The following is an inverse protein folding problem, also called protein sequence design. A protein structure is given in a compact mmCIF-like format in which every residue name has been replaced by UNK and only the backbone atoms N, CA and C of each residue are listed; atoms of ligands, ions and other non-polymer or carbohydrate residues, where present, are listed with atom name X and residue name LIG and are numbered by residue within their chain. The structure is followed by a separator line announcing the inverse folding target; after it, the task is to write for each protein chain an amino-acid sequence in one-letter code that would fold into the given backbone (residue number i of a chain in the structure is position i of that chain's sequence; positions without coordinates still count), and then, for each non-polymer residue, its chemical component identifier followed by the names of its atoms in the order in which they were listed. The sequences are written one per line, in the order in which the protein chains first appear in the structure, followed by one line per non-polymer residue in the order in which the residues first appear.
data_IF_604604896825
#
_entry.id   IF_604604896825
#
_cell.length_a   1.000
_cell.length_b   1.000
_cell.length_c   1.000
_cell.angle_alpha   90.00
_cell.angle_beta   90.00
_cell.angle_gamma   90.00
#
_symmetry.space_group_name_H-M   'P 1'
#
loop_
_entity.id
_entity.type
_entity.pdbx_description
1 polymer ?
#
# COMPACT_ATOMS: atom_id res chain seq x y z
N UNK A 1 -34.50 -53.26 -26.73
CA UNK A 1 -33.52 -52.77 -25.69
C UNK A 1 -32.60 -51.51 -26.81
N UNK A 2 -32.18 -50.24 -26.06
CA UNK A 2 -31.95 -50.33 -24.44
C UNK A 2 -32.60 -48.85 -24.26
N UNK A 3 -33.38 -48.46 -23.11
CA UNK A 3 -33.58 -47.17 -22.84
C UNK A 3 -32.64 -45.99 -22.51
N UNK A 4 -32.91 -44.68 -23.27
CA UNK A 4 -31.77 -43.60 -22.99
C UNK A 4 -32.38 -43.22 -21.64
N UNK A 5 -31.42 -43.13 -20.47
CA UNK A 5 -31.45 -42.63 -19.31
C UNK A 5 -31.99 -41.14 -19.19
N UNK A 6 -32.69 -41.06 -18.00
CA UNK A 6 -32.51 -39.36 -17.84
C UNK A 6 -31.71 -38.81 -16.82
N UNK A 7 -30.83 -38.26 -17.12
CA UNK A 7 -29.65 -37.50 -15.99
C UNK A 7 -30.59 -36.38 -15.13
N UNK A 8 -30.85 -36.43 -13.90
CA UNK A 8 -31.13 -35.46 -13.12
C UNK A 8 -29.78 -34.87 -12.89
N UNK A 9 -29.33 -33.98 -13.30
CA UNK A 9 -29.10 -32.65 -12.98
C UNK A 9 -28.88 -32.22 -11.13
N UNK A 10 -27.88 -32.88 -10.50
CA UNK A 10 -28.30 -32.22 -8.80
C UNK A 10 -27.73 -31.20 -8.99
N UNK A 11 -28.31 -30.51 -7.96
CA UNK A 11 -27.80 -29.10 -8.26
C UNK A 11 -26.60 -28.73 -7.19
N UNK A 12 -25.08 -28.98 -7.35
CA UNK A 12 -24.47 -28.46 -6.56
C UNK A 12 -24.57 -27.16 -6.14
N UNK A 13 -25.17 -26.81 -5.08
CA UNK A 13 -25.27 -25.45 -3.99
C UNK A 13 -23.65 -25.10 -3.93
N UNK A 14 -22.28 -25.25 -4.22
CA UNK A 14 -21.29 -24.63 -3.99
C UNK A 14 -21.46 -23.53 -3.40
N UNK A 15 -22.20 -22.75 -2.08
CA UNK A 15 -21.68 -21.21 -1.81
C UNK A 15 -20.60 -21.35 -1.38
N UNK A 16 -19.41 -20.83 -2.07
CA UNK A 16 -18.23 -20.49 -1.64
C UNK A 16 -18.45 -19.55 -0.43
N UNK A 17 -17.68 -19.96 0.72
CA UNK A 17 -17.81 -19.66 2.02
C UNK A 17 -17.37 -18.01 1.54
N UNK A 18 -17.87 -16.89 2.02
CA UNK A 18 -17.94 -15.82 2.02
C UNK A 18 -17.19 -15.36 3.05
N UNK A 19 -16.03 -14.88 3.11
CA UNK A 19 -15.09 -14.48 4.97
C UNK A 19 -15.95 -13.77 5.47
N UNK A 20 -16.25 -13.91 6.76
CA UNK A 20 -16.77 -13.30 7.57
C UNK A 20 -16.21 -12.28 8.17
N UNK A 21 -16.67 -10.69 7.43
CA UNK A 21 -16.44 -9.72 7.33
C UNK A 21 -16.86 -8.94 8.82
N UNK A 22 -16.76 -9.49 10.13
CA UNK A 22 -16.42 -8.77 11.51
C UNK A 22 -15.65 -7.92 11.41
N UNK A 23 -15.45 -7.05 11.02
CA UNK A 23 -14.43 -6.26 10.18
C UNK A 23 -13.10 -5.77 11.88
N UNK A 24 -12.40 -6.29 11.92
CA UNK A 24 -11.63 -6.00 13.04
C UNK A 24 -11.09 -4.99 13.13
N UNK A 25 -10.97 -3.78 13.57
CA UNK A 25 -10.36 -2.00 13.55
C UNK A 25 -9.12 -2.67 12.61
N UNK A 26 -8.76 -1.66 11.56
CA UNK A 26 -7.28 -2.28 11.07
C UNK A 26 -6.27 -0.73 11.36
N UNK A 27 -5.34 -1.31 11.99
CA UNK A 27 -3.76 -0.64 11.97
C UNK A 27 -3.33 -0.57 10.54
N UNK A 28 -2.65 0.54 9.82
CA UNK A 28 -2.46 0.64 8.64
C UNK A 28 -0.52 1.20 8.74
N UNK A 29 0.58 0.57 8.28
CA UNK A 29 1.46 1.39 8.51
C UNK A 29 2.10 2.06 6.98
N UNK A 30 1.99 3.43 6.67
CA UNK A 30 2.47 4.03 5.54
C UNK A 30 3.54 4.60 5.61
N UNK A 31 4.15 4.16 4.80
CA UNK A 31 6.13 4.41 4.61
C UNK A 31 6.01 5.85 3.25
N UNK A 32 6.93 6.29 3.51
CA UNK A 32 7.15 7.79 1.88
C UNK A 32 8.39 7.49 1.95
N UNK A 33 9.16 7.50 0.51
CA UNK A 33 10.63 7.47 0.59
C UNK A 33 10.62 8.54 -0.83
N UNK A 34 12.09 8.68 -1.01
CA UNK A 34 12.74 9.55 -1.90
C UNK A 34 12.18 8.61 -3.20
N UNK A 35 11.31 8.59 -3.99
CA UNK A 35 10.90 8.58 -5.39
C UNK A 35 9.58 9.88 -5.69
N UNK A 36 9.93 10.37 -6.81
CA UNK A 36 8.50 11.18 -6.78
C UNK A 36 7.10 10.70 -7.04
N UNK A 37 6.19 11.05 -6.82
CA UNK A 37 4.90 10.67 -6.62
C UNK A 37 4.12 11.42 -5.75
N UNK A 38 4.64 12.28 -4.95
CA UNK A 38 3.87 12.80 -3.81
C UNK A 38 2.24 13.04 -3.77
N UNK A 39 1.85 13.29 -5.03
CA UNK A 39 0.45 13.28 -5.57
C UNK A 39 -0.44 11.80 -4.58
N UNK A 40 0.44 10.34 -5.18
CA UNK A 40 0.12 9.40 -4.48
C UNK A 40 0.14 9.48 -3.26
N UNK A 41 1.39 9.36 -2.45
CA UNK A 41 1.32 10.11 -1.27
C UNK A 41 -0.08 10.16 -0.18
N UNK A 42 -0.29 12.15 -0.68
CA UNK A 42 -1.46 12.19 -0.11
C UNK A 42 -2.87 11.89 -0.74
N UNK A 43 -3.24 11.46 -1.77
CA UNK A 43 -4.37 10.61 -2.33
C UNK A 43 -4.47 9.17 -1.17
N UNK A 44 -3.29 8.46 -1.19
CA UNK A 44 -3.33 7.35 -0.16
C UNK A 44 -3.74 7.82 1.23
N UNK A 45 -2.95 8.89 1.91
CA UNK A 45 -3.06 9.14 3.23
C UNK A 45 -4.72 9.82 3.43
N UNK A 46 -4.87 10.43 2.25
CA UNK A 46 -6.59 11.47 2.16
C UNK A 46 -7.49 9.82 2.27
N UNK A 47 -7.34 8.74 1.69
CA UNK A 47 -7.97 7.46 1.96
C UNK A 47 -8.29 7.04 2.79
N UNK A 48 -7.29 6.71 3.66
CA UNK A 48 -6.75 6.21 4.76
C UNK A 48 -7.38 6.74 5.80
N UNK A 49 -7.25 8.09 5.61
CA UNK A 49 -7.94 8.98 7.56
C UNK A 49 -9.23 8.79 7.18
N UNK A 50 -9.87 9.13 5.78
CA UNK A 50 -11.58 9.04 5.61
C UNK A 50 -11.95 7.56 5.97
N UNK A 51 -11.45 6.34 5.83
CA UNK A 51 -11.80 5.50 5.79
C UNK A 51 -12.15 4.53 7.81
N UNK A 52 -13.33 4.70 7.87
CA UNK A 52 -13.54 4.48 8.98
C UNK A 52 -13.45 2.73 9.85
N UNK A 53 -12.94 2.06 8.42
CA UNK A 53 -11.94 0.59 9.08
C UNK A 53 -10.84 0.58 9.69
N UNK A 54 -10.39 1.57 9.24
CA UNK A 54 -9.13 2.23 9.68
C UNK A 54 -8.90 2.88 10.90
N UNK A 55 -8.36 2.30 11.87
CA UNK A 55 -8.40 3.07 13.50
C UNK A 55 -7.07 3.61 13.48
N UNK A 56 -6.23 3.18 12.92
CA UNK A 56 -4.69 3.77 12.88
C UNK A 56 -3.84 4.08 11.88
N UNK A 57 -3.15 4.98 11.78
CA UNK A 57 -2.33 5.13 10.59
C UNK A 57 -0.87 5.06 11.65
N UNK A 58 0.08 4.33 11.04
CA UNK A 58 1.58 4.89 11.26
C UNK A 58 1.79 5.22 10.07
N UNK A 59 2.26 6.35 10.51
CA UNK A 59 2.90 7.57 9.35
C UNK A 59 4.28 7.19 9.11
N UNK A 60 5.60 7.04 8.33
CA UNK A 60 6.95 7.56 8.53
C UNK A 60 7.58 8.10 6.91
N UNK A 61 7.74 9.06 7.11
CA UNK A 61 8.39 9.75 6.11
C UNK A 61 10.23 9.79 5.92
N UNK A 62 10.59 9.06 4.81
CA UNK A 62 12.37 9.16 4.50
C UNK A 62 12.82 10.72 4.53
N UNK A 63 14.12 11.33 5.02
CA UNK A 63 14.48 12.16 4.67
C UNK A 63 14.54 12.59 3.33
N UNK A 64 14.70 11.73 2.44
CA UNK A 64 14.91 11.84 1.11
C UNK A 64 13.19 12.34 0.67
N UNK A 65 12.22 11.72 0.87
CA UNK A 65 10.83 12.14 0.93
C UNK A 65 10.34 13.51 1.24
N UNK A 66 11.17 14.31 2.19
CA UNK A 66 10.59 15.62 2.47
C UNK A 66 11.15 16.38 1.28
N UNK A 67 12.70 15.75 0.51
CA UNK A 67 13.28 16.86 -0.59
C UNK A 67 11.78 16.76 -1.75
N UNK A 68 11.45 15.54 -1.94
CA UNK A 68 10.36 15.19 -2.85
C UNK A 68 9.56 15.96 -2.84
N UNK A 69 9.03 16.18 -2.03
CA UNK A 69 7.72 16.83 -1.36
C UNK A 69 8.11 18.39 -1.42
N UNK A 70 9.07 19.12 -1.04
CA UNK A 70 9.64 20.34 -0.77
C UNK A 70 9.54 20.72 -2.86
N UNK A 71 9.33 19.57 -3.38
CA UNK A 71 9.89 19.74 -5.43
C UNK A 71 8.40 20.12 -5.74
N UNK A 72 7.99 18.46 -5.43
CA UNK A 72 6.52 18.33 -5.92
C UNK A 72 5.08 19.01 -5.50
N UNK A 73 5.12 19.59 -4.45
CA UNK A 73 4.15 19.93 -3.43
C UNK A 73 4.42 21.04 -2.40
N UNK A 74 5.52 21.90 -2.94
CA UNK A 74 5.53 23.17 -2.17
C UNK A 74 5.67 22.74 -0.95
N UNK A 75 5.90 21.60 -0.17
CA UNK A 75 5.57 21.43 1.45
C UNK A 75 7.24 20.87 1.88
N UNK A 76 7.48 22.05 2.58
CA UNK A 76 9.10 21.87 3.45
C UNK A 76 8.75 21.57 4.59
N UNK A 77 9.79 20.89 5.08
CA UNK A 77 10.21 20.49 6.37
C UNK A 77 9.23 19.34 6.94
N UNK A 78 9.44 18.53 8.03
CA UNK A 78 9.15 17.59 8.81
C UNK A 78 7.66 17.38 9.34
N UNK A 79 7.79 18.68 10.37
CA UNK A 79 6.67 19.06 10.83
C UNK A 79 5.50 19.39 10.50
N UNK A 80 4.29 18.58 10.74
CA UNK A 80 3.08 18.23 10.52
C UNK A 80 2.70 18.07 9.10
N UNK A 81 4.02 17.11 8.51
CA UNK A 81 4.15 16.58 7.35
C UNK A 81 2.00 16.19 6.71
N UNK A 82 2.24 15.15 7.92
CA UNK A 82 0.77 14.80 7.50
C UNK A 82 -0.76 15.27 7.29
N UNK A 83 -0.58 16.73 8.54
CA UNK A 83 -1.20 17.25 8.43
C UNK A 83 -1.41 17.99 7.10
N UNK A 84 -0.37 19.14 6.44
CA UNK A 84 -0.06 19.29 5.59
C UNK A 84 -0.19 18.79 4.33
N UNK A 85 -0.45 17.35 3.80
CA UNK A 85 -0.88 16.84 3.14
C UNK A 85 -2.32 16.41 3.26
N UNK A 86 -3.11 16.39 4.38
CA UNK A 86 -4.50 15.84 4.69
C UNK A 86 -5.22 17.76 4.60
N UNK A 87 -4.68 18.39 4.74
CA UNK A 87 -4.92 19.67 4.86
C UNK A 87 -5.60 20.12 6.27
N UNK A 88 -5.46 18.83 7.10
CA UNK A 88 -6.43 19.47 8.47
C UNK A 88 -5.71 18.61 9.58
N UNK A 89 -5.93 18.22 10.81
CA UNK A 89 -5.25 17.24 11.85
C UNK A 89 -6.03 15.83 11.30
N UNK A 90 -5.49 14.42 11.98
CA UNK A 90 -6.06 13.17 11.74
C UNK A 90 -5.64 12.73 13.12
N UNK A 91 -6.67 12.42 13.50
CA UNK A 91 -6.57 11.90 15.04
C UNK A 91 -6.01 10.26 15.42
N UNK A 92 -6.37 9.68 14.16
CA UNK A 92 -5.74 8.21 13.59
C UNK A 92 -4.58 7.63 13.17
N UNK A 93 -3.79 9.20 13.00
CA UNK A 93 -2.35 9.09 12.88
C UNK A 93 -1.77 9.16 13.83
N UNK A 94 -0.68 8.42 13.72
CA UNK A 94 1.10 8.20 14.77
C UNK A 94 2.02 9.02 13.52
N UNK A 95 2.86 9.60 13.99
CA UNK A 95 3.84 10.13 12.81
C UNK A 95 5.17 9.39 13.97
N UNK A 96 5.85 8.64 13.21
CA UNK A 96 6.96 8.33 13.53
C UNK A 96 8.39 8.83 12.77
N UNK A 97 9.69 8.94 13.74
CA UNK A 97 10.98 9.25 13.05
C UNK A 97 11.62 8.47 12.13
N UNK A 98 12.16 8.27 11.05
CA UNK A 98 12.65 6.96 10.24
C UNK A 98 13.94 6.46 11.04
N UNK A 99 14.74 7.63 11.94
CA UNK A 99 15.41 6.82 12.84
C UNK A 99 15.21 6.14 14.06
N UNK A 100 13.76 6.37 14.66
CA UNK A 100 13.29 5.57 15.69
C UNK A 100 12.66 4.31 15.65
N UNK A 101 13.76 3.71 15.60
CA UNK A 101 14.31 1.83 15.80
C UNK A 101 13.73 1.26 17.01
N UNK A 102 13.16 2.20 18.18
CA UNK A 102 12.53 1.83 19.01
C UNK A 102 10.70 2.07 18.85
N UNK A 103 10.44 1.98 17.73
CA UNK A 103 8.65 2.43 17.54
C UNK A 103 8.36 1.12 17.57
N UNK A 104 6.89 1.28 17.90
CA UNK A 104 6.18 -0.14 17.95
C UNK A 104 5.98 -0.99 16.45
N UNK A 105 6.01 -0.34 15.65
CA UNK A 105 6.13 -1.06 14.05
C UNK A 105 7.28 -1.59 14.28
N UNK A 106 8.69 -1.90 14.67
CA UNK A 106 9.61 -2.51 14.60
C UNK A 106 9.84 -3.82 15.32
N UNK A 107 8.79 -3.96 16.18
CA UNK A 107 8.26 -5.17 16.44
C UNK A 107 7.33 -6.23 15.77
N UNK A 108 7.23 -7.30 15.57
CA UNK A 108 6.25 -8.59 15.10
C UNK A 108 4.70 -8.27 16.24
N UNK A 109 5.20 -8.30 17.61
CA UNK A 109 4.45 -8.32 18.34
C UNK A 109 3.35 -7.25 18.66
N UNK A 110 3.60 -6.08 17.80
CA UNK A 110 2.61 -4.81 17.59
C UNK A 110 1.80 -5.37 16.37
N UNK A 111 0.39 -5.22 16.36
CA UNK A 111 -0.49 -5.36 15.51
C UNK A 111 -0.79 -4.39 14.42
N UNK A 112 -0.24 -4.69 13.22
CA UNK A 112 -0.36 -4.23 12.15
C UNK A 112 -0.81 -4.95 11.05
N UNK A 113 -2.21 -4.62 10.39
CA UNK A 113 -2.56 -5.17 9.34
C UNK A 113 -2.11 -5.59 8.05
N UNK A 114 -1.20 -4.31 7.70
CA UNK A 114 -0.78 -4.00 6.17
C UNK A 114 0.32 -3.31 6.46
N UNK A 115 1.21 -2.61 5.51
CA UNK A 115 2.53 -1.98 5.09
C UNK A 115 2.17 -1.76 3.95
N UNK A 116 2.31 -0.23 3.45
CA UNK A 116 2.23 0.24 1.90
C UNK A 116 3.22 1.35 2.22
N UNK A 117 4.87 0.72 1.42
CA UNK A 117 5.27 1.71 1.09
C UNK A 117 5.18 2.54 -0.32
N UNK A 118 4.67 4.61 -0.43
CA UNK A 118 4.22 4.73 -1.57
C UNK A 118 4.69 6.53 -1.23
N UNK A 119 5.22 6.60 -2.12
CA UNK A 119 6.26 6.34 -3.19
C UNK A 119 7.29 5.08 -2.37
N UNK A 120 7.47 4.00 -3.17
CA UNK A 120 8.86 3.22 -3.12
C UNK A 120 9.78 3.76 -3.78
N UNK A 121 11.27 3.57 -3.41
CA UNK A 121 13.04 3.87 -3.96
C UNK A 121 12.94 3.26 -4.35
N UNK A 122 14.09 2.76 -5.52
CA UNK A 122 14.71 1.97 -5.60
C UNK A 122 15.86 1.10 -4.65
N UNK A 123 16.49 2.25 -4.10
CA UNK A 123 17.07 2.41 -2.60
C UNK A 123 16.40 1.46 -1.33
N UNK A 124 15.07 2.05 -1.16
CA UNK A 124 14.52 1.92 -0.17
C UNK A 124 14.06 -0.05 -0.73
N UNK A 125 13.62 -0.33 -1.60
CA UNK A 125 13.29 -1.56 -2.13
C UNK A 125 14.54 -2.33 -2.03
N UNK A 126 15.71 -2.01 -2.41
CA UNK A 126 17.18 -2.42 -2.30
C UNK A 126 17.23 -3.13 -0.54
N UNK A 127 17.16 -2.00 0.18
CA UNK A 127 17.43 -2.44 1.34
C UNK A 127 16.14 -3.76 1.79
N UNK A 128 14.95 -3.62 1.67
CA UNK A 128 13.64 -4.78 2.20
C UNK A 128 14.52 -5.56 1.42
N UNK A 129 14.41 -5.96 0.20
CA UNK A 129 15.16 -7.35 -0.77
C UNK A 129 15.95 -7.52 -0.23
N UNK A 130 17.05 -7.53 0.95
CA UNK A 130 18.02 -7.93 0.72
C UNK A 130 17.95 -7.91 2.75
N UNK A 131 16.54 -7.43 3.40
CA UNK A 131 16.84 -7.76 4.71
C UNK A 131 17.84 -6.74 5.43
N UNK A 132 18.21 -5.39 4.89
CA UNK A 132 19.23 -4.20 5.30
C UNK A 132 18.77 -3.84 6.82
N UNK A 133 17.46 -3.74 6.88
CA UNK A 133 17.06 -3.71 8.34
C UNK A 133 17.49 -2.00 8.58
N UNK A 134 18.02 -0.87 7.91
CA UNK A 134 18.85 0.02 8.45
C UNK A 134 18.10 1.45 8.63
N UNK A 135 17.08 1.37 8.67
CA UNK A 135 15.95 2.38 9.25
C UNK A 135 14.96 2.10 9.85
N UNK A 136 13.83 2.44 10.46
CA UNK A 136 12.38 2.14 10.46
C UNK A 136 11.48 1.41 9.59
N UNK A 137 11.64 2.05 8.09
CA UNK A 137 10.51 2.06 7.11
C UNK A 137 11.31 0.77 7.00
N UNK A 138 12.71 0.33 6.79
CA UNK A 138 13.30 -1.37 6.60
C UNK A 138 13.16 -1.95 7.44
N UNK A 139 13.10 -1.92 8.78
CA UNK A 139 12.62 -2.42 9.88
C UNK A 139 11.00 -2.76 9.91
N UNK A 140 10.23 -2.04 9.45
CA UNK A 140 8.87 -2.00 9.66
C UNK A 140 7.84 -3.29 8.33
N UNK A 141 8.99 -3.17 7.12
CA UNK A 141 8.76 -4.01 5.99
C UNK A 141 9.46 -5.59 6.53
N UNK A 142 10.75 -5.34 6.88
CA UNK A 142 11.27 -6.59 7.25
C UNK A 142 10.51 -7.46 8.91
N UNK A 143 9.49 -6.78 9.19
CA UNK A 143 8.47 -7.08 10.27
C UNK A 143 7.40 -7.76 9.54
N UNK A 144 7.09 -6.82 8.56
CA UNK A 144 5.58 -7.14 7.83
C UNK A 144 5.89 -8.70 6.65
N UNK A 145 6.97 -9.08 6.62
CA UNK A 145 7.26 -9.63 5.52
C UNK A 145 7.69 -11.61 7.08
N UNK A 146 8.88 -11.55 8.02
CA UNK A 146 8.17 -11.90 8.55
C UNK A 146 7.21 -12.56 9.51
N UNK A 147 6.06 -11.83 9.66
CA UNK A 147 4.96 -12.14 10.29
C UNK A 147 4.25 -12.39 9.04
N UNK A 148 4.52 -12.84 7.58
CA UNK A 148 3.40 -12.87 6.77
C UNK A 148 2.46 -11.47 6.64
N UNK A 149 2.57 -10.51 7.11
CA UNK A 149 1.57 -9.32 6.70
C UNK A 149 1.91 -8.88 5.44
N UNK A 150 0.87 -8.52 4.72
CA UNK A 150 0.46 -7.49 3.56
C UNK A 150 1.56 -6.46 3.79
N UNK A 151 2.85 -7.12 2.53
CA UNK A 151 3.26 -5.88 2.12
C UNK A 151 3.29 -5.25 0.61
N UNK A 152 3.15 -3.92 0.49
CA UNK A 152 2.60 -3.00 -0.76
C UNK A 152 3.62 -2.45 -0.85
N UNK A 153 4.67 -2.29 -1.96
CA UNK A 153 5.77 -2.09 -2.47
C UNK A 153 5.60 -0.93 -3.64
N UNK A 154 5.22 0.36 -3.72
CA UNK A 154 4.54 0.65 -4.70
C UNK A 154 6.21 1.91 -5.87
N UNK A 155 6.86 1.10 -6.59
CA UNK A 155 7.58 1.46 -6.94
C UNK A 155 7.59 2.18 -8.11
N UNK A 156 8.11 3.51 -7.83
CA UNK A 156 8.31 4.93 -9.08
C UNK A 156 9.99 4.76 -9.72
N UNK A 157 9.85 4.23 -10.47
CA UNK A 157 11.18 4.70 -11.47
C UNK A 157 11.07 4.20 -13.00
N UNK A 158 12.25 4.94 -13.86
CA UNK A 158 12.19 4.25 -15.45
C UNK A 158 13.11 4.49 -15.55
N UNK A 159 13.70 3.97 -16.84
CA UNK A 159 13.97 3.35 -17.14
C UNK A 159 14.66 1.98 -15.68
N UNK A 160 14.18 1.04 -15.73
CA UNK A 160 14.84 -0.20 -14.83
C UNK A 160 16.19 -1.17 -15.29
N UNK A 161 17.11 -1.18 -14.23
CA UNK A 161 18.30 -1.90 -14.92
C UNK A 161 18.07 -3.21 -14.24
N UNK A 162 18.74 -3.87 -14.79
CA UNK A 162 18.98 -5.58 -14.34
C UNK A 162 18.99 -5.67 -12.37
N UNK A 163 19.43 -4.53 -11.77
CA UNK A 163 19.76 -4.32 -10.36
C UNK A 163 18.45 -4.32 -9.79
N UNK A 164 17.31 -3.31 -10.46
CA UNK A 164 16.24 -3.04 -10.33
C UNK A 164 14.98 -4.21 -10.33
N UNK A 165 14.92 -4.61 -11.18
CA UNK A 165 14.47 -6.38 -11.70
C UNK A 165 15.20 -7.03 -10.74
N UNK A 166 16.01 -7.55 -10.71
CA UNK A 166 16.32 -8.52 -9.53
C UNK A 166 16.30 -8.31 -8.06
N UNK A 167 16.14 -7.00 -7.71
CA UNK A 167 15.52 -6.56 -6.39
C UNK A 167 14.16 -6.81 -6.17
N UNK A 168 13.42 -6.61 -7.16
CA UNK A 168 11.65 -6.79 -7.23
C UNK A 168 11.37 -8.09 -7.08
N UNK A 169 12.12 -9.20 -7.86
CA UNK A 169 12.13 -10.65 -7.96
C UNK A 169 12.00 -10.71 -6.22
N UNK A 170 13.40 -10.77 -5.74
CA UNK A 170 13.74 -10.92 -4.10
C UNK A 170 12.79 -10.80 -3.38
N UNK A 171 12.25 -9.31 -3.53
CA UNK A 171 10.62 -8.82 -2.74
C UNK A 171 9.96 -9.47 -2.67
N UNK A 172 9.23 -9.90 -3.87
CA UNK A 172 8.38 -10.75 -4.16
C UNK A 172 8.56 -11.84 -3.76
N UNK A 173 9.50 -12.67 -3.93
CA UNK A 173 9.94 -14.23 -3.70
C UNK A 173 9.68 -14.58 -2.08
N UNK A 174 10.35 -12.99 -1.44
CA UNK A 174 10.03 -12.74 0.09
C UNK A 174 8.35 -12.29 0.64
N UNK A 175 7.39 -12.96 -0.44
CA UNK A 175 6.10 -12.33 -0.30
C UNK A 175 5.79 -11.16 0.06
N UNK A 176 6.68 -9.71 -0.64
CA UNK A 176 5.79 -8.68 -1.01
C UNK A 176 5.03 -8.50 -2.45
N UNK A 177 4.27 -7.57 -2.19
CA UNK A 177 3.37 -7.36 -3.49
C UNK A 177 4.27 -6.20 -4.53
N UNK A 178 4.88 -6.43 -5.52
CA UNK A 178 5.74 -5.46 -5.96
C UNK A 178 4.25 -5.04 -7.47
N UNK A 179 3.96 -3.47 -6.67
CA UNK A 179 2.97 -2.54 -7.04
C UNK A 179 3.47 -1.16 -8.13
N UNK A 180 4.37 -1.29 -9.12
CA UNK A 180 4.75 -0.30 -9.63
C UNK A 180 3.68 0.99 -9.87
N UNK A 181 4.22 2.41 -10.04
CA UNK A 181 3.11 3.25 -10.22
C UNK A 181 2.94 3.94 -11.43
N UNK A 182 2.01 2.95 -11.54
CA UNK A 182 1.14 2.96 -13.39
C UNK A 182 0.02 2.99 -13.57
N UNK A 183 -0.60 4.01 -13.41
CA UNK A 183 -1.55 4.69 -13.75
C UNK A 183 -2.41 4.28 -14.84
N UNK A 184 -3.91 3.62 -14.08
CA UNK A 184 -4.58 3.19 -15.82
C UNK A 184 -5.05 4.79 -16.39
N UNK A 185 -5.44 4.27 -17.98
CA UNK A 185 -6.47 4.98 -18.56
C UNK A 185 -7.44 4.82 -19.21
N UNK A 186 -7.84 3.53 -19.30
CA UNK A 186 -9.06 3.02 -19.85
C UNK A 186 -10.41 3.56 -18.90
N UNK A 187 -10.08 4.42 -17.92
CA UNK A 187 -11.14 4.74 -17.11
C UNK A 187 -10.94 6.37 -17.36
N UNK A 188 -10.65 6.82 -18.77
CA UNK A 188 -10.74 8.40 -18.83
C UNK A 188 -10.29 9.55 -17.74
N UNK A 189 -9.38 9.28 -16.90
CA UNK A 189 -9.16 10.01 -15.74
C UNK A 189 -9.39 11.39 -16.18
N UNK A 190 -9.69 12.23 -15.37
CA UNK A 190 -9.91 13.84 -16.05
C UNK A 190 -8.76 14.76 -15.77
N UNK A 191 -8.19 14.13 -14.64
CA UNK A 191 -6.57 14.77 -14.05
C UNK A 191 -6.25 13.51 -13.46
N UNK A 192 -4.41 14.51 -13.11
CA UNK A 192 -3.61 13.98 -12.46
C UNK A 192 -3.75 13.29 -10.85
N UNK A 193 -4.57 13.87 -10.27
CA UNK A 193 -5.14 13.55 -9.14
C UNK A 193 -6.20 12.25 -9.07
N UNK A 194 -6.91 12.26 -10.47
CA UNK A 194 -7.85 11.19 -10.49
C UNK A 194 -7.36 10.33 -11.02
N UNK A 195 -6.18 10.47 -11.36
CA UNK A 195 -5.34 8.95 -12.03
C UNK A 195 -4.35 8.74 -10.87
N UNK A 196 -4.26 9.40 -9.58
CA UNK A 196 -3.62 9.07 -8.61
C UNK A 196 -4.69 8.07 -7.37
N UNK A 197 -5.75 8.75 -7.11
CA UNK A 197 -6.95 8.56 -6.37
C UNK A 197 -7.11 7.13 -7.04
N UNK A 198 -7.33 7.09 -8.43
CA UNK A 198 -8.02 5.55 -9.24
C UNK A 198 -6.46 4.59 -9.00
N UNK A 199 -5.51 4.93 -8.47
CA UNK A 199 -4.16 4.17 -8.38
C UNK A 199 -4.30 3.64 -7.04
N UNK A 200 -4.94 4.52 -6.39
CA UNK A 200 -4.95 4.01 -5.04
C UNK A 200 -5.78 3.45 -4.51
N UNK A 201 -6.90 3.38 -4.85
CA UNK A 201 -8.37 2.39 -4.78
C UNK A 201 -7.57 0.83 -4.95
N UNK A 202 -7.08 0.87 -6.37
CA UNK A 202 -6.29 -0.63 -6.61
C UNK A 202 -5.19 -0.67 -5.38
N UNK A 203 -4.25 -0.35 -4.85
CA UNK A 203 -3.63 -0.16 -3.76
C UNK A 203 -4.07 -1.19 -2.46
N UNK A 204 -5.25 -0.24 -1.78
CA UNK A 204 -5.92 -0.20 -0.64
C UNK A 204 -6.68 -1.95 -1.36
N UNK A 205 -7.51 -2.46 -2.60
CA UNK A 205 -7.95 -3.22 -2.58
C UNK A 205 -7.22 -4.41 -2.41
N UNK A 206 -5.77 -4.52 -2.80
CA UNK A 206 -4.78 -5.92 -2.42
C UNK A 206 -4.87 -5.86 -0.92
N UNK A 207 -5.16 -5.23 0.45
CA UNK A 207 -5.18 -5.14 1.57
C UNK A 207 -6.17 -5.31 1.90
N UNK A 208 -7.70 -5.43 1.28
CA UNK A 208 -9.08 -5.54 1.98
C UNK A 208 -10.02 -4.59 1.89
N UNK A 209 -9.47 -3.21 1.44
CA UNK A 209 -9.76 -1.71 2.19
C UNK A 209 -10.18 -1.20 0.73
N UNK A 210 -10.92 -2.42 -0.27
CA UNK A 210 -11.72 -1.52 -1.68
C UNK A 210 -12.57 -0.46 -1.00
N UNK A 211 -12.35 0.51 -1.74
CA UNK A 211 -13.40 1.74 -1.58
C UNK A 211 -14.77 2.24 -2.51
N UNK A 212 -15.48 2.68 -2.13
CA UNK A 212 -16.92 2.74 -2.56
C UNK A 212 -16.82 2.59 -4.29
N UNK A 213 -16.38 4.05 -4.51
CA UNK A 213 -15.84 4.74 -5.79
C UNK A 213 -14.67 3.82 -6.61
N UNK A 214 -14.30 2.88 -6.33
CA UNK A 214 -13.31 2.18 -6.97
C UNK A 214 -13.63 2.03 -8.38
N UNK A 215 -12.69 2.01 -9.38
CA UNK A 215 -13.54 1.42 -10.79
C UNK A 215 -13.51 0.04 -10.47
N UNK A 216 -14.19 -0.61 -11.45
CA UNK A 216 -14.80 -1.96 -11.68
C UNK A 216 -14.78 -2.28 -13.20
N UNK A 217 -14.26 -3.10 -13.74
CA UNK A 217 -14.09 -3.46 -15.08
C UNK A 217 -15.62 -4.60 -14.70
N UNK A 218 -16.36 -3.32 -15.56
CA UNK A 218 -17.86 -4.45 -16.19
C UNK A 218 -17.14 -4.98 -17.60
N UNK A 219 -17.78 -6.23 -17.74
CA UNK A 219 -16.83 -7.55 -18.61
C UNK A 219 -18.76 -7.33 -19.27
N UNK A 220 -18.79 -6.70 -20.37
CA UNK A 220 -19.94 -6.82 -21.14
C UNK A 220 -20.67 -8.13 -21.23
#
# INVERSE_FOLDING_TARGET
MRRLGTFHLIGDNHSVPQPLHTEAPTNITLAITGASGSIYAAELLRALAADDRVTKINFVASDSALRVFAEELNLSGRNDLAEKLLGAPCPKLQQHAETDIAANIASGSYPTAAMIVLPCSMGTLASIANGLAQNLIHRAADVCLKENRPLILCIRETPFNRIHIRNMQLASDAGATIFPAIPTLYNHPQSTQEMARNFIHRVLAHIGLSQPNAYQWQPD
#
